data_IF_550193403592
#
_entry.id   IF_550193403592
#
_cell.length_a   1.000
_cell.length_b   1.000
_cell.length_c   1.000
_cell.angle_alpha   90.00
_cell.angle_beta   90.00
_cell.angle_gamma   90.00
#
_symmetry.space_group_name_H-M   'P 1'
#
loop_
_entity.id
_entity.type
_entity.pdbx_description
1 polymer ?
#
# COMPACT_ATOMS: atom_id res chain seq x y z
N UNK A 1 28.85 2.42 -16.94
CA UNK A 1 27.07 2.90 -17.38
C UNK A 1 27.71 3.64 -18.68
N UNK A 2 27.03 3.35 -19.73
CA UNK A 2 27.21 3.59 -21.25
C UNK A 2 25.78 4.46 -21.74
N UNK A 3 25.96 5.60 -22.37
CA UNK A 3 25.22 5.94 -22.99
C UNK A 3 25.50 6.09 -24.47
N UNK A 4 24.09 5.24 -24.63
CA UNK A 4 23.76 5.32 -26.15
C UNK A 4 22.60 6.69 -26.73
N UNK A 5 23.21 7.10 -28.16
CA UNK A 5 21.99 8.23 -28.29
C UNK A 5 21.06 7.37 -29.65
N UNK A 6 20.08 8.00 -29.62
CA UNK A 6 19.41 7.55 -30.98
C UNK A 6 18.71 8.99 -31.78
N UNK A 7 18.39 9.16 -32.66
CA UNK A 7 17.76 10.11 -33.49
C UNK A 7 16.25 9.51 -33.92
N UNK A 8 15.33 9.77 -33.34
CA UNK A 8 13.86 9.18 -33.61
C UNK A 8 13.08 10.52 -34.45
N UNK A 9 13.48 11.09 -35.33
CA UNK A 9 13.26 12.35 -36.01
C UNK A 9 13.82 13.62 -35.77
N UNK A 10 13.11 14.58 -35.36
CA UNK A 10 13.85 15.58 -34.49
C UNK A 10 14.24 15.54 -33.22
N UNK A 11 13.90 14.91 -32.72
CA UNK A 11 14.10 14.53 -31.04
C UNK A 11 15.39 13.29 -30.68
N UNK A 12 16.23 13.36 -30.06
CA UNK A 12 17.60 12.77 -29.19
C UNK A 12 16.88 12.08 -28.15
N UNK A 13 16.91 10.77 -28.57
CA UNK A 13 16.79 9.83 -27.32
C UNK A 13 18.13 9.35 -26.69
N UNK A 14 18.12 8.74 -25.83
CA UNK A 14 19.33 8.47 -24.84
C UNK A 14 18.74 7.10 -23.99
N UNK A 15 19.67 6.26 -24.54
CA UNK A 15 19.29 5.18 -23.73
C UNK A 15 20.55 5.15 -22.73
N UNK A 16 20.78 5.04 -21.59
CA UNK A 16 21.30 4.52 -20.23
C UNK A 16 21.59 3.42 -19.93
N UNK A 17 22.20 2.55 -20.10
CA UNK A 17 22.70 0.96 -19.87
C UNK A 17 23.33 0.89 -18.78
N UNK A 18 23.60 0.35 -17.51
CA UNK A 18 23.84 -0.55 -16.26
C UNK A 18 24.63 -1.72 -16.80
N UNK A 19 25.54 -2.41 -16.61
CA UNK A 19 26.32 -3.54 -17.52
C UNK A 19 26.82 -4.17 -15.99
N UNK A 20 26.03 -5.58 -16.09
CA UNK A 20 27.38 -6.50 -14.84
C UNK A 20 28.82 -6.35 -14.96
N UNK A 21 29.64 -6.59 -14.50
CA UNK A 21 31.11 -6.25 -15.24
C UNK A 21 31.55 -8.01 -15.53
N UNK A 22 31.10 -8.60 -14.33
CA UNK A 22 31.39 -10.32 -14.29
C UNK A 22 31.06 -11.16 -15.52
N UNK A 23 29.96 -10.42 -15.68
CA UNK A 23 29.36 -11.42 -17.20
C UNK A 23 29.02 -10.38 -18.08
N UNK A 24 29.31 -9.23 -17.89
CA UNK A 24 29.02 -8.59 -19.45
C UNK A 24 27.68 -8.42 -19.81
N UNK A 25 26.78 -8.74 -19.32
CA UNK A 25 25.18 -8.99 -19.54
C UNK A 25 24.49 -6.85 -18.99
N UNK A 26 23.54 -6.55 -20.34
CA UNK A 26 22.99 -5.62 -19.61
C UNK A 26 21.69 -5.46 -18.40
N UNK A 27 21.86 -5.25 -17.43
CA UNK A 27 20.87 -5.48 -16.30
C UNK A 27 20.02 -4.58 -15.95
N UNK A 28 20.38 -3.38 -16.77
CA UNK A 28 19.29 -2.24 -16.95
C UNK A 28 19.77 -1.24 -17.79
N UNK A 29 18.35 -0.85 -18.67
CA UNK A 29 18.03 0.47 -19.31
C UNK A 29 17.22 1.10 -18.91
N UNK A 30 17.62 2.75 -19.39
CA UNK A 30 16.71 3.60 -18.73
C UNK A 30 16.69 4.70 -20.36
N UNK A 31 15.36 4.72 -20.80
CA UNK A 31 14.95 5.60 -22.09
C UNK A 31 14.95 7.14 -21.45
N UNK A 32 15.66 8.08 -22.08
CA UNK A 32 15.25 9.34 -21.45
C UNK A 32 15.11 10.32 -23.06
N UNK A 33 14.37 11.51 -22.44
CA UNK A 33 14.30 12.25 -23.69
C UNK A 33 14.94 13.36 -23.06
N UNK A 34 15.69 14.40 -23.87
CA UNK A 34 15.75 15.39 -23.36
C UNK A 34 16.54 15.87 -21.90
N UNK A 35 17.24 14.77 -21.55
CA UNK A 35 17.93 14.31 -20.51
C UNK A 35 16.95 14.01 -19.31
N UNK A 36 15.45 14.10 -19.06
CA UNK A 36 14.96 12.76 -18.59
C UNK A 36 14.19 11.78 -18.96
N UNK A 37 14.04 11.20 -17.86
CA UNK A 37 13.24 9.79 -18.17
C UNK A 37 12.14 9.41 -18.82
N UNK A 38 11.74 9.21 -19.77
CA UNK A 38 10.51 9.37 -20.71
C UNK A 38 10.70 8.33 -21.81
N UNK A 39 9.68 7.63 -21.97
CA UNK A 39 8.97 6.52 -22.91
C UNK A 39 7.39 6.38 -23.49
N UNK A 40 7.05 6.77 -24.61
CA UNK A 40 6.03 6.74 -25.26
C UNK A 40 5.42 4.78 -25.42
N UNK A 41 4.82 4.35 -25.24
CA UNK A 41 3.79 2.89 -25.35
C UNK A 41 5.33 2.16 -24.64
N UNK A 42 6.23 1.98 -24.35
CA UNK A 42 6.97 1.07 -23.69
C UNK A 42 7.54 1.52 -22.09
N UNK A 43 8.48 0.25 -21.51
CA UNK A 43 8.51 0.72 -20.21
C UNK A 43 9.88 2.02 -20.05
N UNK A 44 10.09 3.05 -19.70
CA UNK A 44 11.17 3.73 -19.79
C UNK A 44 12.25 3.41 -19.06
N UNK A 45 11.97 2.34 -18.03
CA UNK A 45 13.04 1.64 -17.03
C UNK A 45 12.63 0.12 -17.49
N UNK A 46 13.69 -0.58 -17.65
CA UNK A 46 13.48 -2.10 -17.49
C UNK A 46 14.69 -2.39 -17.06
N UNK A 47 14.52 -3.24 -15.72
CA UNK A 47 15.73 -4.18 -15.28
C UNK A 47 15.29 -5.93 -15.05
N UNK A 48 16.28 -6.52 -15.05
CA UNK A 48 17.01 -7.87 -15.61
C UNK A 48 17.24 -7.98 -14.19
N UNK A 49 16.55 -9.87 -13.74
CA UNK A 49 18.30 -10.83 -12.88
C UNK A 49 18.92 -10.89 -13.88
N UNK A 50 20.31 -11.00 -13.01
CA UNK A 50 21.40 -11.31 -13.84
C UNK A 50 21.43 -12.82 -14.13
N UNK A 51 21.11 -13.74 -13.49
CA UNK A 51 21.35 -15.22 -13.01
C UNK A 51 20.18 -15.77 -14.19
N UNK A 52 19.08 -14.95 -14.36
CA UNK A 52 17.61 -15.79 -14.54
C UNK A 52 17.28 -15.39 -16.74
N UNK A 53 17.75 -13.94 -16.47
CA UNK A 53 17.67 -12.99 -17.50
C UNK A 53 16.25 -12.30 -17.58
N UNK A 54 15.53 -12.49 -16.53
CA UNK A 54 14.16 -12.34 -16.27
C UNK A 54 13.67 -10.83 -16.00
N UNK A 55 12.84 -10.36 -16.93
CA UNK A 55 12.38 -8.67 -16.56
C UNK A 55 11.94 -8.77 -14.79
N UNK A 56 12.64 -8.01 -14.27
CA UNK A 56 12.00 -8.49 -12.43
C UNK A 56 12.09 -6.61 -12.00
N UNK A 57 11.81 -5.60 -12.73
CA UNK A 57 10.99 -4.62 -12.95
C UNK A 57 10.83 -3.52 -13.92
N UNK A 58 9.88 -3.34 -14.20
CA UNK A 58 9.48 -2.17 -15.70
C UNK A 58 8.97 -0.76 -15.27
N UNK A 59 9.07 0.47 -15.72
CA UNK A 59 8.60 1.55 -14.99
C UNK A 59 8.41 2.35 -16.16
N UNK A 60 7.33 2.80 -16.26
CA UNK A 60 6.74 3.92 -17.74
C UNK A 60 6.60 5.49 -17.21
N UNK A 61 7.55 6.24 -17.82
CA UNK A 61 7.37 7.72 -17.27
C UNK A 61 7.06 8.42 -18.76
N UNK A 62 6.23 9.53 -18.14
CA UNK A 62 5.71 10.35 -19.36
C UNK A 62 6.44 11.40 -18.57
N UNK A 63 7.16 13.09 -19.12
CA UNK A 63 7.79 14.05 -18.87
C UNK A 63 8.92 13.89 -17.62
N UNK A 64 9.29 12.60 -17.01
CA UNK A 64 9.85 12.62 -16.37
C UNK A 64 9.05 12.25 -14.84
N UNK A 65 7.62 12.01 -15.24
CA UNK A 65 6.82 11.53 -14.28
C UNK A 65 6.38 9.83 -14.39
N UNK A 66 6.17 9.11 -13.09
CA UNK A 66 5.88 8.09 -13.45
C UNK A 66 4.45 8.15 -13.29
N UNK A 67 3.79 7.42 -14.62
CA UNK A 67 2.60 7.20 -15.36
C UNK A 67 2.64 6.65 -16.70
N UNK A 68 1.34 5.94 -16.43
CA UNK A 68 0.85 4.88 -17.51
C UNK A 68 -0.97 4.91 -17.50
N UNK A 69 -0.91 5.21 -19.34
CA UNK A 69 -2.42 5.27 -20.03
C UNK A 69 -3.16 3.74 -20.04
N UNK A 70 -4.05 3.23 -20.22
CA UNK A 70 -5.33 2.79 -20.31
C UNK A 70 -4.97 1.82 -18.89
N UNK A 71 -5.42 2.17 -17.96
CA UNK A 71 -5.23 1.58 -16.55
C UNK A 71 -4.44 0.58 -16.09
N UNK A 72 -3.23 0.45 -16.77
CA UNK A 72 -2.38 -0.17 -17.03
C UNK A 72 -1.36 0.35 -15.44
N UNK A 73 -0.74 -0.64 -14.56
CA UNK A 73 -0.06 -0.01 -14.02
C UNK A 73 1.90 0.59 -14.70
N UNK A 74 2.04 1.61 -13.76
CA UNK A 74 3.13 2.61 -14.16
C UNK A 74 4.22 1.93 -13.51
N UNK A 75 4.49 1.11 -12.73
CA UNK A 75 5.14 0.66 -11.66
C UNK A 75 5.13 -0.93 -11.52
N UNK A 76 5.81 -2.29 -11.99
CA UNK A 76 5.44 -3.32 -12.09
C UNK A 76 7.27 -3.64 -11.91
N UNK A 77 7.15 -4.91 -10.16
CA UNK A 77 7.90 -5.05 -10.00
C UNK A 77 7.80 -6.93 -9.46
N UNK A 78 8.46 -7.42 -9.67
CA UNK A 78 8.21 -8.86 -9.89
C UNK A 78 9.33 -9.80 -9.42
N UNK A 79 9.82 -10.87 -8.18
CA UNK A 79 10.55 -11.43 -7.70
C UNK A 79 9.99 -12.99 -7.33
N UNK A 80 10.44 -14.17 -7.35
CA UNK A 80 10.15 -15.25 -6.98
C UNK A 80 8.97 -15.44 -6.24
N UNK A 81 8.86 -14.21 -5.16
CA UNK A 81 7.63 -14.68 -3.85
C UNK A 81 6.33 -13.68 -4.19
N UNK A 82 6.46 -12.35 -4.58
CA UNK A 82 5.50 -11.52 -5.44
C UNK A 82 6.05 -10.68 -6.38
N UNK A 83 4.85 -10.30 -6.83
CA UNK A 83 4.44 -9.20 -7.85
C UNK A 83 4.38 -8.16 -7.23
N UNK A 84 4.43 -6.84 -7.80
CA UNK A 84 4.01 -5.44 -6.67
C UNK A 84 3.51 -4.68 -8.15
N UNK A 85 2.51 -4.54 -8.06
CA UNK A 85 1.79 -3.40 -9.31
C UNK A 85 1.14 -1.89 -8.67
N UNK A 86 1.43 -0.97 -9.63
CA UNK A 86 1.62 0.56 -8.87
C UNK A 86 0.87 1.12 -9.70
N UNK A 87 0.22 1.87 -9.36
CA UNK A 87 -0.64 3.20 -10.35
C UNK A 87 -0.63 3.87 -10.15
N UNK A 88 0.17 5.26 -10.95
CA UNK A 88 0.36 6.24 -10.89
C UNK A 88 -0.17 7.39 -11.68
N UNK A 89 -0.13 8.67 -11.82
CA UNK A 89 -1.19 9.57 -12.83
C UNK A 89 -0.31 10.70 -12.16
N UNK A 90 0.75 11.07 -13.28
CA UNK A 90 1.42 12.51 -12.90
C UNK A 90 2.46 12.25 -11.50
N UNK A 91 3.19 11.42 -11.57
CA UNK A 91 4.09 10.66 -10.31
C UNK A 91 3.21 11.08 -9.32
N UNK A 92 1.87 10.79 -9.18
CA UNK A 92 1.43 10.27 -7.89
C UNK A 92 0.70 8.94 -7.95
N UNK A 93 0.82 8.53 -6.71
CA UNK A 93 -0.22 7.25 -6.23
C UNK A 93 -1.96 7.18 -6.36
N UNK A 94 -2.18 6.72 -7.83
CA UNK A 94 -3.76 7.10 -8.07
C UNK A 94 -4.35 6.08 -8.88
N UNK A 95 -5.57 5.70 -8.77
CA UNK A 95 -5.85 5.00 -9.29
C UNK A 95 -8.03 4.47 -9.43
N UNK A 96 -8.28 4.62 -10.31
CA UNK A 96 -10.29 5.38 -10.13
C UNK A 96 -10.73 3.79 -9.53
N UNK A 97 -11.47 3.95 -8.72
CA UNK A 97 -12.11 2.62 -8.22
C UNK A 97 -11.26 1.39 -7.52
N UNK A 98 -10.27 1.41 -7.77
CA UNK A 98 -9.08 -0.28 -7.85
C UNK A 98 -8.02 0.13 -7.00
N UNK A 99 -7.15 -0.41 -6.10
CA UNK A 99 -6.05 -0.18 -5.60
C UNK A 99 -5.12 0.53 -6.19
N UNK A 100 -4.49 1.15 -5.86
CA UNK A 100 -3.22 1.86 -6.50
C UNK A 100 -1.89 1.38 -6.16
N UNK A 101 -1.64 0.24 -5.40
CA UNK A 101 -0.91 -0.69 -4.88
C UNK A 101 -1.43 -1.64 -4.37
N UNK A 102 -0.82 -2.70 -5.78
CA UNK A 102 -1.35 -4.32 -5.13
C UNK A 102 -0.18 -4.92 -5.11
N UNK A 103 -0.10 -6.03 -4.28
CA UNK A 103 0.95 -7.29 -4.17
C UNK A 103 -0.26 -8.60 -3.99
N UNK A 104 0.98 -9.20 -4.77
CA UNK A 104 -0.13 -10.28 -4.95
C UNK A 104 1.22 -11.61 -4.74
N UNK A 105 1.32 -12.54 -4.18
CA UNK A 105 2.14 -13.26 -4.05
C UNK A 105 2.29 -14.67 -4.99
N UNK A 106 3.41 -15.23 -5.19
CA UNK A 106 3.80 -16.08 -6.26
C UNK A 106 2.60 -17.87 -6.26
N UNK A 107 1.33 -17.88 -4.94
CA UNK A 107 0.47 -18.65 -5.62
C UNK A 107 -0.69 -17.91 -5.94
N UNK A 108 -0.45 -16.80 -5.89
CA UNK A 108 -1.83 -15.86 -6.33
C UNK A 108 -2.79 -14.84 -5.12
N UNK A 109 -2.05 -15.26 -4.42
CA UNK A 109 -3.09 -14.71 -3.10
C UNK A 109 -2.51 -12.81 -3.43
N UNK A 110 -3.81 -11.76 -3.22
CA UNK A 110 -3.26 -10.57 -3.03
C UNK A 110 -3.08 -10.63 -0.68
N UNK A 111 -1.79 -10.01 -1.15
CA UNK A 111 -1.13 -9.74 -0.25
C UNK A 111 -1.39 -8.34 0.48
N UNK A 112 -1.18 -7.44 -0.02
CA UNK A 112 -1.55 -5.93 0.14
C UNK A 112 -2.38 -5.24 -1.22
N UNK A 113 -2.82 -4.55 -0.45
CA UNK A 113 -4.19 -3.39 -1.13
C UNK A 113 -4.23 -1.95 -0.76
N UNK A 114 -3.65 -0.91 -1.45
CA UNK A 114 -3.84 0.35 -1.03
C UNK A 114 -4.17 1.37 -2.20
N UNK A 115 -5.84 2.23 -1.61
CA UNK A 115 -5.98 3.19 -2.10
C UNK A 115 -5.60 4.12 -2.52
N UNK A 116 -4.99 4.70 -3.26
CA UNK A 116 -4.60 6.60 -3.29
C UNK A 116 -5.64 7.29 -3.94
N UNK A 117 -5.97 8.50 -3.67
CA UNK A 117 -6.35 9.40 -4.84
C UNK A 117 -5.66 10.36 -4.85
N UNK A 118 -4.67 10.89 -5.65
CA UNK A 118 -3.85 11.93 -6.06
C UNK A 118 -2.70 12.30 -4.63
N UNK A 119 -1.59 10.60 -4.40
CA UNK A 119 -0.96 10.58 -3.52
C UNK A 119 -1.47 10.16 -2.23
N UNK A 120 -2.37 10.49 -1.71
CA UNK A 120 -2.95 10.71 -0.82
C UNK A 120 -4.00 9.23 -0.42
N UNK A 121 -3.53 8.47 0.71
CA UNK A 121 -5.08 7.55 1.00
C UNK A 121 -6.03 7.63 1.05
N UNK A 122 -6.67 7.17 0.94
CA UNK A 122 -8.34 7.82 0.38
C UNK A 122 -9.18 6.13 -0.03
N UNK A 123 -10.65 6.23 0.59
CA UNK A 123 -11.34 5.38 -0.49
C UNK A 123 -12.63 5.58 0.28
N UNK A 124 -13.74 5.53 -0.77
CA UNK A 124 -14.92 6.04 0.05
C UNK A 124 -15.76 4.80 0.49
N UNK A 125 -15.56 3.89 -0.19
CA UNK A 125 -16.27 2.78 0.40
C UNK A 125 -15.40 1.68 1.18
N UNK A 126 -14.78 1.62 1.97
CA UNK A 126 -13.59 0.49 2.51
C UNK A 126 -12.36 1.03 3.42
N UNK A 127 -11.87 -0.08 3.75
CA UNK A 127 -10.60 0.12 4.34
C UNK A 127 -9.58 0.82 2.86
N UNK A 128 -8.87 1.87 3.13
CA UNK A 128 -7.48 2.26 2.33
C UNK A 128 -6.33 1.53 2.04
N UNK A 129 -6.07 1.14 3.39
CA UNK A 129 -4.60 0.11 3.20
C UNK A 129 -5.58 -1.41 3.66
N UNK A 130 -5.44 -2.52 3.04
CA UNK A 130 -5.67 -3.86 3.82
C UNK A 130 -4.35 -4.35 3.55
N UNK A 131 -3.60 -5.23 4.59
CA UNK A 131 -2.39 -6.08 4.72
C UNK A 131 -3.24 -7.69 5.31
N UNK A 132 -2.56 -8.47 4.13
CA UNK A 132 -2.85 -10.07 4.91
C UNK A 132 -1.76 -10.83 4.53
N UNK A 133 -1.76 -12.00 5.51
CA UNK A 133 -1.26 -12.98 5.46
C UNK A 133 -0.51 -13.64 4.48
N UNK A 134 0.70 -13.80 3.76
CA UNK A 134 1.03 -14.45 2.38
C UNK A 134 0.80 -15.90 2.63
N UNK A 135 0.60 -16.57 3.28
CA UNK A 135 0.10 -18.35 3.19
C UNK A 135 -1.14 -17.98 3.47
N UNK A 136 -2.03 -17.70 4.29
CA UNK A 136 -3.76 -18.17 4.74
C UNK A 136 -4.27 -16.68 4.00
N UNK A 137 -4.26 -15.42 3.49
CA UNK A 137 -4.58 -14.44 3.05
C UNK A 137 -5.89 -13.82 3.79
N UNK A 138 -5.59 -14.25 4.90
CA UNK A 138 -5.82 -13.47 5.99
C UNK A 138 -5.96 -12.09 6.34
N UNK A 139 -7.21 -11.05 6.10
CA UNK A 139 -6.41 -9.52 6.16
C UNK A 139 -6.36 -9.64 7.89
N UNK A 140 -5.13 -9.08 8.43
CA UNK A 140 -4.41 -8.95 9.60
C UNK A 140 -5.04 -7.33 9.64
N UNK A 141 -4.42 -6.56 8.98
CA UNK A 141 -4.55 -5.36 9.05
C UNK A 141 -5.75 -4.37 8.33
N UNK A 142 -6.61 -3.53 8.18
CA UNK A 142 -7.57 -2.66 7.53
C UNK A 142 -7.46 -1.37 8.37
N UNK A 143 -6.89 -0.73 7.55
CA UNK A 143 -6.97 0.47 8.17
C UNK A 143 -8.01 1.57 6.92
N UNK A 144 -8.64 2.75 7.51
CA UNK A 144 -9.47 3.32 6.78
C UNK A 144 -8.77 5.07 6.84
N UNK A 145 -8.93 5.56 5.63
CA UNK A 145 -8.06 6.59 5.39
C UNK A 145 -8.96 7.65 4.74
N UNK A 146 -9.09 9.06 5.00
CA UNK A 146 -9.72 10.30 4.29
C UNK A 146 -8.67 10.80 4.23
N UNK A 147 -8.10 11.37 2.69
CA UNK A 147 -6.96 12.48 2.80
C UNK A 147 -6.00 11.70 3.63
N UNK A 148 -5.24 10.72 3.23
CA UNK A 148 -3.96 10.24 4.92
C UNK A 148 -4.43 10.99 5.82
N UNK A 149 -5.58 11.17 6.51
CA UNK A 149 -5.91 10.86 7.66
C UNK A 149 -7.18 9.89 8.06
N UNK A 150 -6.59 9.31 9.40
CA UNK A 150 -7.26 8.38 9.93
C UNK A 150 -8.87 8.62 9.84
N UNK A 151 -9.97 7.94 9.72
CA UNK A 151 -11.13 8.48 9.52
C UNK A 151 -12.32 7.25 9.19
N UNK A 152 -12.92 6.67 10.14
CA UNK A 152 -14.03 6.20 9.62
C UNK A 152 -15.35 6.71 10.56
N UNK A 153 -16.55 7.30 10.01
CA UNK A 153 -17.81 7.11 10.33
C UNK A 153 -18.62 5.66 10.96
N UNK A 154 -19.10 5.65 12.14
CA UNK A 154 -20.02 4.36 12.59
C UNK A 154 -18.65 3.04 12.74
N UNK A 155 -17.83 3.06 12.77
CA UNK A 155 -16.64 1.79 13.31
C UNK A 155 -15.39 2.13 13.11
N UNK A 156 -15.00 0.92 13.57
CA UNK A 156 -13.01 1.50 13.87
C UNK A 156 -12.59 1.86 12.29
N UNK A 157 -11.75 2.91 12.57
CA UNK A 157 -11.02 3.36 11.50
C UNK A 157 -9.56 2.09 11.53
N UNK A 158 -8.89 1.77 12.36
CA UNK A 158 -7.82 0.57 12.24
C UNK A 158 -8.28 -0.54 12.67
N UNK A 159 -8.35 -1.83 12.18
CA UNK A 159 -8.71 -3.05 12.65
C UNK A 159 -7.27 -4.15 12.65
N UNK A 160 -6.54 -4.84 13.39
CA UNK A 160 -5.92 -5.65 13.55
C UNK A 160 -6.77 -7.13 14.16
N UNK A 161 -6.15 -8.44 13.01
CA UNK A 161 -6.86 -9.66 13.73
C UNK A 161 -5.50 -10.37 13.40
N UNK A 162 -6.05 -11.29 14.70
CA UNK A 162 -4.78 -12.52 14.43
C UNK A 162 -4.97 -13.47 13.43
N UNK A 163 -4.22 -13.80 12.57
CA UNK A 163 -3.86 -14.20 11.32
C UNK A 163 -4.16 -15.48 11.56
N UNK A 164 -3.90 -16.82 12.90
CA UNK A 164 -4.80 -17.92 12.92
C UNK A 164 -5.87 -18.36 13.17
N UNK A 165 -6.44 -17.04 13.92
CA UNK A 165 -8.09 -17.17 14.27
C UNK A 165 -8.71 -16.57 13.57
N UNK A 166 -8.47 -15.65 12.73
CA UNK A 166 -9.26 -14.43 12.01
C UNK A 166 -9.52 -13.42 12.92
N UNK A 167 -10.08 -14.19 14.79
CA UNK A 167 -10.26 -12.57 15.60
C UNK A 167 -9.62 -11.65 15.61
N UNK A 168 -10.35 -10.53 15.58
CA UNK A 168 -9.97 -9.57 15.77
C UNK A 168 -9.59 -8.91 17.77
N UNK A 169 -8.12 -8.22 17.39
CA UNK A 169 -7.83 -8.46 18.79
C UNK A 169 -7.57 -6.85 19.30
N UNK A 170 -7.22 -6.28 17.94
CA UNK A 170 -7.08 -4.36 18.38
C UNK A 170 -8.32 -3.96 17.12
N UNK A 171 -8.63 -2.80 17.72
CA UNK A 171 -9.55 -1.93 17.14
C UNK A 171 -9.36 -0.55 17.78
N UNK A 172 -9.54 0.50 16.93
CA UNK A 172 -9.48 1.83 17.47
C UNK A 172 -10.33 2.63 16.28
N UNK A 173 -11.03 3.73 16.94
CA UNK A 173 -12.09 4.70 16.02
C UNK A 173 -11.05 5.88 16.58
N UNK A 174 -11.51 6.49 15.20
CA UNK A 174 -10.96 7.83 14.58
C UNK A 174 -12.13 8.48 13.63
N UNK A 175 -12.81 9.43 13.83
CA UNK A 175 -12.63 10.58 13.36
C UNK A 175 -12.20 11.96 12.60
N UNK A 176 -11.61 12.04 11.26
CA UNK A 176 -10.68 13.17 11.11
C UNK A 176 -9.57 13.15 12.18
N UNK A 177 -8.95 12.07 12.26
CA UNK A 177 -7.51 12.06 12.94
C UNK A 177 -7.90 12.21 14.40
N UNK A 178 -8.90 12.27 14.81
CA UNK A 178 -8.84 12.66 16.67
C UNK A 178 -9.96 10.90 16.70
N UNK A 179 -9.20 10.49 18.24
CA UNK A 179 -10.08 9.41 18.40
C UNK A 179 -11.40 9.73 18.89
N UNK A 180 -12.56 9.03 17.94
CA UNK A 180 -14.26 9.01 18.42
C UNK A 180 -14.17 7.53 19.11
N UNK A 181 -15.84 7.18 19.61
CA UNK A 181 -16.22 6.19 20.17
C UNK A 181 -16.87 5.31 19.41
N UNK A 182 -17.05 4.03 20.04
CA UNK A 182 -18.15 3.34 19.59
C UNK A 182 -19.54 3.51 20.77
N UNK A 183 -20.36 2.57 20.18
CA UNK A 183 -21.46 2.83 20.94
C UNK A 183 -21.76 2.39 22.34
N UNK A 184 -20.25 1.81 22.73
CA UNK A 184 -20.05 1.71 24.19
C UNK A 184 -19.01 2.73 24.92
N UNK A 185 -18.66 3.79 24.22
CA UNK A 185 -17.91 4.90 24.74
C UNK A 185 -16.69 4.66 24.56
N UNK A 186 -16.18 3.92 23.97
CA UNK A 186 -14.78 3.56 23.98
C UNK A 186 -13.96 3.64 22.78
N UNK A 187 -12.90 4.20 22.49
CA UNK A 187 -12.18 4.69 21.31
C UNK A 187 -10.78 3.43 21.32
N UNK A 188 -10.58 2.57 21.92
CA UNK A 188 -9.98 1.18 22.01
C UNK A 188 -9.91 0.34 22.09
N UNK A 189 -10.31 -0.85 21.98
CA UNK A 189 -10.52 -2.00 22.41
C UNK A 189 -9.41 -2.67 21.95
N UNK A 190 -8.84 -3.96 22.74
CA UNK A 190 -8.01 -5.21 22.67
C UNK A 190 -8.48 -6.39 23.56
N UNK A 191 -8.70 -7.61 22.55
CA UNK A 191 -9.04 -8.75 22.94
C UNK A 191 -7.94 -10.05 22.44
N UNK A 192 -8.28 -10.93 23.41
CA UNK A 192 -7.37 -12.29 23.55
C UNK A 192 -7.42 -12.60 21.91
N UNK A 193 -6.51 -13.42 21.37
CA UNK A 193 -6.53 -13.44 19.87
C UNK A 193 -7.06 -15.33 19.82
N UNK A 194 -7.30 -16.03 20.72
CA UNK A 194 -8.11 -17.21 20.78
C UNK A 194 -9.58 -17.08 21.41
N UNK A 195 -10.11 -16.57 22.56
CA UNK A 195 -11.02 -16.27 23.27
C UNK A 195 -11.84 -15.02 22.73
N UNK A 196 -11.17 -14.45 21.83
CA UNK A 196 -12.06 -12.88 22.00
C UNK A 196 -12.50 -12.46 23.15
N UNK A 197 -11.77 -12.77 24.20
CA UNK A 197 -12.13 -11.59 25.39
C UNK A 197 -11.47 -10.50 25.63
N UNK A 198 -12.23 -9.76 26.04
CA UNK A 198 -11.80 -8.04 26.31
C UNK A 198 -10.57 -8.59 27.11
N UNK A 199 -9.75 -7.87 26.74
CA UNK A 199 -7.90 -7.85 27.75
C UNK A 199 -8.07 -5.90 28.04
N UNK A 200 -8.22 -5.00 27.61
CA UNK A 200 -7.95 -4.02 27.41
C UNK A 200 -9.10 -2.91 26.42
N UNK A 201 -9.73 -2.01 27.28
CA UNK A 201 -10.62 -0.76 26.08
C UNK A 201 -9.63 0.92 27.27
N UNK A 202 -10.38 1.82 26.29
CA UNK A 202 -9.89 2.95 26.59
C UNK A 202 -11.32 3.81 26.46
N UNK A 203 -11.38 4.95 27.31
CA UNK A 203 -12.60 5.91 27.12
C UNK A 203 -12.13 7.38 26.58
N UNK A 204 -12.73 7.94 26.05
CA UNK A 204 -11.65 9.43 25.68
C UNK A 204 -11.84 10.35 26.65
N UNK A 205 -12.55 9.90 28.22
CA UNK A 205 -12.30 10.66 29.48
C UNK A 205 -11.42 10.68 30.14
N UNK A 206 -10.55 9.64 29.61
CA UNK A 206 -9.18 8.69 30.45
C UNK A 206 -8.11 9.49 29.77
N UNK A 207 -8.36 10.02 28.37
CA UNK A 207 -7.50 10.76 27.75
C UNK A 207 -7.51 12.87 27.90
N UNK A 208 -8.60 13.17 28.78
CA UNK A 208 -8.86 14.77 29.11
C UNK A 208 -8.11 14.73 30.87
N UNK A 209 -7.71 13.44 31.22
CA UNK A 209 -6.81 13.71 32.93
C UNK A 209 -8.68 14.06 33.72
N UNK A 210 -9.56 13.75 33.58
CA UNK A 210 -10.64 13.81 34.84
C UNK A 210 -10.29 12.26 35.07
N UNK A 211 -9.66 11.80 36.08
CA UNK A 211 -9.58 10.55 36.96
C UNK A 211 -11.22 10.72 37.40
N UNK A 212 -11.99 9.75 37.03
CA UNK A 212 -13.17 9.35 37.93
C UNK A 212 -12.93 7.19 38.06
N UNK A 213 -13.00 7.45 39.20
CA UNK A 213 -12.63 5.66 39.16
C UNK A 213 -14.36 5.46 38.97
N UNK A 214 -14.24 4.83 38.45
CA UNK A 214 -15.41 4.23 37.58
C UNK A 214 -15.43 2.62 37.09
N UNK A 215 -16.04 1.85 38.59
CA UNK A 215 -16.09 0.47 38.61
C UNK A 215 -16.65 -0.15 37.03
N UNK A 216 -15.78 -1.45 37.14
CA UNK A 216 -16.12 -2.24 36.30
C UNK A 216 -17.83 -2.24 36.19
N UNK A 217 -18.45 -2.27 35.20
CA UNK A 217 -19.67 -2.95 34.94
C UNK A 217 -19.95 -4.09 34.96
N UNK A 218 -19.86 -5.05 36.21
CA UNK A 218 -20.21 -5.96 36.21
C UNK A 218 -19.95 -7.12 37.33
N UNK A 219 -20.71 -5.95 38.65
CA UNK A 219 -21.39 -6.66 39.86
C UNK A 219 -22.34 -6.06 40.26
N UNK A 220 -23.51 -6.66 40.14
CA UNK A 220 -25.30 -6.69 40.82
C UNK A 220 -25.64 -7.77 39.84
N UNK A 221 -25.69 -8.99 39.94
CA UNK A 221 -26.82 -9.73 41.37
C UNK A 221 -28.25 -9.99 40.81
N UNK A 222 -28.99 -10.97 40.56
CA UNK A 222 -29.00 -12.06 42.01
C UNK A 222 -27.96 -13.09 42.41
#
# INVERSE_FOLDING_TARGET
MNINSEHLGTYEVQIEEVWDEDFGDCIRETWKKDSVVHRIGAPAIVSKNIETNEIIQEEWYLHGLLSREDDKPARIFTNDQIKLLEWFVEGKAHRHGKPAILEVTSTGLVSTEEWFDHGKRNRENGAAVIWRDHESGVAYNELWYQQDIKHRIGGAACISRDTNTGIIIEEYWFENGVHSMNSNGTFYTKRHGDTAEILEFKYLRDLTGEVTLGNLPFDSQP
#
